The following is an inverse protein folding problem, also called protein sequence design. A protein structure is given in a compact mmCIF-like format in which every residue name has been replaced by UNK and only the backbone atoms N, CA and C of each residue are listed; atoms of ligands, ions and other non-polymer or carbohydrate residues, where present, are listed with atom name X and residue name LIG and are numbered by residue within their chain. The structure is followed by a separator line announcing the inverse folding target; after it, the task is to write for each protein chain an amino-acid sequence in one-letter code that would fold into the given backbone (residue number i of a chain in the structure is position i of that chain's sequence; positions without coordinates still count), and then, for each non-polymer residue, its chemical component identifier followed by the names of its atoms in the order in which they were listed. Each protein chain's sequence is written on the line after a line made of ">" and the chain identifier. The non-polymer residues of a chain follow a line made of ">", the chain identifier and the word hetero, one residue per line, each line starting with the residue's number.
data_IF_567679829316
#
_entry.id   IF_567679829316
#
_cell.length_a   1.000
_cell.length_b   1.000
_cell.length_c   1.000
_cell.angle_alpha   90.00
_cell.angle_beta   90.00
_cell.angle_gamma   90.00
#
_symmetry.space_group_name_H-M   'P 1'
#
loop_
_entity.id
_entity.type
_entity.pdbx_description
1 polymer ?
#
# COMPACT_ATOMS: atom_id res chain seq x y z
N UNK A 1 69.87 -41.22 6.65
CA UNK A 1 68.54 -40.84 6.24
C UNK A 1 67.65 -39.43 7.04
N UNK A 2 68.34 -38.62 6.91
CA UNK A 2 68.44 -37.88 5.76
C UNK A 2 67.16 -36.98 5.21
N UNK A 3 66.67 -35.98 6.00
CA UNK A 3 66.01 -34.54 5.49
C UNK A 3 65.75 -34.55 3.85
N UNK A 4 65.16 -33.23 3.53
CA UNK A 4 65.46 -31.83 3.98
C UNK A 4 63.80 -31.48 3.50
N UNK A 5 63.06 -30.03 3.79
CA UNK A 5 63.66 -28.66 3.57
C UNK A 5 62.43 -28.11 3.99
N UNK A 6 62.53 -26.78 3.93
CA UNK A 6 63.79 -25.63 4.30
C UNK A 6 63.35 -23.93 4.32
N UNK A 7 63.77 -23.37 5.46
CA UNK A 7 64.22 -22.13 5.37
C UNK A 7 63.21 -21.42 4.90
N UNK A 8 63.60 -19.73 6.14
CA UNK A 8 64.10 -19.06 6.99
C UNK A 8 62.79 -17.84 7.08
N UNK A 9 63.39 -16.72 8.44
CA UNK A 9 63.58 -15.32 8.33
C UNK A 9 63.33 -14.88 9.63
N UNK A 10 64.92 -14.35 9.83
CA UNK A 10 64.95 -13.05 10.79
C UNK A 10 64.59 -12.57 12.02
N UNK A 11 65.31 -11.87 12.86
CA UNK A 11 65.40 -11.80 13.92
C UNK A 11 65.21 -9.88 13.62
N UNK A 12 64.69 -9.41 14.13
CA UNK A 12 64.94 -7.54 14.55
C UNK A 12 63.53 -7.25 15.74
N UNK A 13 63.55 -7.06 16.44
CA UNK A 13 63.90 -5.50 17.89
C UNK A 13 63.86 -4.18 17.28
N UNK A 14 62.76 -3.79 18.35
CA UNK A 14 62.84 -2.27 18.43
C UNK A 14 61.31 -2.14 17.53
N UNK A 15 59.95 -1.24 18.02
CA UNK A 15 60.16 -0.24 19.38
C UNK A 15 58.70 0.18 19.46
N UNK A 16 58.74 0.95 21.09
CA UNK A 16 57.53 1.34 21.24
C UNK A 16 57.13 2.61 20.42
N UNK A 17 55.64 3.22 20.40
CA UNK A 17 55.43 4.11 19.74
C UNK A 17 53.85 4.37 19.25
N UNK A 18 53.34 4.84 20.76
CA UNK A 18 51.91 5.59 20.94
C UNK A 18 51.56 6.30 19.80
N UNK A 19 49.95 5.77 19.37
CA UNK A 19 49.15 6.69 19.11
C UNK A 19 47.57 6.10 18.46
N UNK A 20 46.47 5.95 19.34
CA UNK A 20 45.53 5.21 19.20
C UNK A 20 44.25 6.44 19.24
N UNK A 21 43.82 6.24 17.52
CA UNK A 21 43.31 6.83 16.60
C UNK A 21 41.66 6.69 17.31
N UNK A 22 41.00 8.42 17.28
CA UNK A 22 39.99 8.62 17.85
C UNK A 22 38.89 7.87 16.55
N UNK A 23 38.24 6.85 17.08
CA UNK A 23 37.28 6.41 16.56
C UNK A 23 36.18 7.27 16.95
N UNK A 24 35.13 7.83 15.55
CA UNK A 24 34.55 8.37 16.23
C UNK A 24 33.27 7.24 15.57
N UNK A 25 32.25 6.45 16.51
CA UNK A 25 31.43 6.25 16.52
C UNK A 25 29.98 6.62 16.19
N UNK A 26 29.82 7.47 14.40
CA UNK A 26 29.02 7.98 13.91
C UNK A 26 28.07 6.36 13.41
N UNK A 27 27.59 5.90 14.76
CA UNK A 27 26.68 4.80 14.45
C UNK A 27 25.42 6.00 14.41
N UNK A 28 24.58 6.90 13.20
CA UNK A 28 23.74 6.93 12.98
C UNK A 28 23.09 5.90 11.99
N UNK A 29 22.63 5.22 12.93
CA UNK A 29 21.46 4.03 12.52
C UNK A 29 20.41 4.88 12.07
N UNK A 30 19.87 4.83 10.73
CA UNK A 30 19.35 5.40 9.77
C UNK A 30 17.85 4.19 9.92
N UNK A 31 17.28 4.67 11.19
CA UNK A 31 16.08 4.19 11.24
C UNK A 31 15.17 3.71 10.35
N UNK A 32 15.52 2.26 9.90
CA UNK A 32 15.26 1.75 8.59
C UNK A 32 13.66 1.59 9.09
N UNK A 33 12.94 2.45 8.89
CA UNK A 33 11.48 2.51 9.46
C UNK A 33 10.70 1.56 8.33
N UNK A 34 10.20 0.35 8.98
CA UNK A 34 10.14 -0.89 8.37
C UNK A 34 8.77 -0.22 7.99
N UNK A 35 8.71 -1.00 6.56
CA UNK A 35 7.10 -0.52 5.84
C UNK A 35 6.27 -1.51 6.56
N UNK A 36 5.37 -1.00 6.78
CA UNK A 36 4.05 -2.17 7.97
C UNK A 36 3.40 -2.78 6.41
N UNK A 37 3.25 -4.04 7.09
CA UNK A 37 2.67 -4.98 5.74
C UNK A 37 1.54 -5.93 6.30
N UNK A 38 0.70 -6.25 6.66
CA UNK A 38 0.06 -6.92 6.97
C UNK A 38 -0.38 -8.31 5.97
N UNK A 39 -0.58 -9.39 6.00
CA UNK A 39 -0.42 -10.52 4.94
C UNK A 39 -2.59 -10.56 5.50
N UNK A 40 -2.38 -10.95 4.19
CA UNK A 40 -4.02 -11.69 4.31
C UNK A 40 -4.40 -12.76 5.16
N UNK A 41 -4.93 -12.56 5.94
CA UNK A 41 -5.82 -13.94 6.47
C UNK A 41 -7.32 -13.66 6.46
N UNK A 42 -7.71 -15.19 5.60
CA UNK A 42 -9.31 -15.74 4.64
C UNK A 42 -9.54 -14.76 3.87
N UNK A 43 -10.71 -13.83 3.60
CA UNK A 43 -11.20 -13.13 2.82
C UNK A 43 -11.29 -11.77 2.94
N UNK A 44 -10.55 -11.35 4.38
CA UNK A 44 -10.21 -10.15 4.42
C UNK A 44 -9.40 -8.89 3.99
N UNK A 45 -9.54 -9.52 2.68
CA UNK A 45 -8.61 -7.98 1.49
C UNK A 45 -9.17 -6.91 2.09
N UNK A 46 -9.85 -6.01 1.83
CA UNK A 46 -10.34 -4.86 2.10
C UNK A 46 -9.97 -4.52 3.32
N UNK A 47 -9.94 -5.28 4.53
CA UNK A 47 -9.61 -4.60 6.18
C UNK A 47 -7.86 -4.42 6.07
N UNK A 48 -7.21 -5.39 5.55
CA UNK A 48 -6.01 -5.42 5.38
C UNK A 48 -5.46 -4.55 4.22
N UNK A 49 -5.75 -3.96 3.16
CA UNK A 49 -5.70 -3.45 2.30
C UNK A 49 -5.79 -1.67 3.03
N UNK A 50 -6.66 -1.66 4.16
CA UNK A 50 -7.01 -0.54 4.80
C UNK A 50 -5.76 -0.09 5.59
N UNK A 51 -5.65 -1.34 6.52
CA UNK A 51 -4.53 -1.65 7.32
C UNK A 51 -2.77 -0.78 6.68
N UNK A 52 -2.63 -1.48 5.36
CA UNK A 52 -1.89 -1.45 4.71
C UNK A 52 -1.51 -0.13 4.21
N UNK A 53 -2.95 0.49 3.46
CA UNK A 53 -3.13 1.80 3.40
C UNK A 53 -2.64 2.57 4.59
N UNK A 54 -2.94 2.56 5.63
CA UNK A 54 -2.98 3.87 6.69
C UNK A 54 -1.13 2.87 7.44
N UNK A 55 -0.70 2.31 6.77
CA UNK A 55 0.69 2.05 7.61
C UNK A 55 0.49 2.02 9.07
N UNK A 56 -0.19 1.21 9.70
CA UNK A 56 -0.62 1.38 10.75
C UNK A 56 -1.12 -0.25 11.30
N UNK A 57 -0.98 -1.16 12.19
CA UNK A 57 -1.30 -2.34 12.54
C UNK A 57 -2.40 -2.20 13.71
N UNK A 58 -3.62 -2.82 13.13
CA UNK A 58 -5.14 -2.85 14.16
C UNK A 58 -5.49 -0.88 13.33
N UNK A 59 -4.83 -0.43 12.46
CA UNK A 59 -5.88 1.54 12.35
C UNK A 59 -7.77 0.66 12.39
N UNK A 60 -7.98 -0.44 11.29
CA UNK A 60 -9.22 -1.31 11.03
C UNK A 60 -8.93 -2.30 11.89
N UNK A 61 -10.17 -2.93 12.46
CA UNK A 61 -10.63 -4.03 12.75
C UNK A 61 -11.58 -4.73 11.78
N UNK A 62 -11.86 -6.30 11.87
CA UNK A 62 -13.06 -6.75 11.19
C UNK A 62 -14.16 -6.33 12.19
N UNK A 63 -14.12 -6.04 13.65
CA UNK A 63 -15.09 -6.09 14.21
C UNK A 63 -16.01 -4.62 13.93
N UNK A 64 -15.25 -3.43 13.68
CA UNK A 64 -15.38 -2.57 13.29
C UNK A 64 -15.56 -2.10 11.34
N UNK A 65 -15.24 -3.08 10.93
CA UNK A 65 -15.83 -3.06 9.62
C UNK A 65 -17.36 -3.86 9.56
N UNK A 66 -17.64 -4.67 10.23
CA UNK A 66 -19.06 -5.53 10.26
C UNK A 66 -20.07 -4.11 10.99
N UNK A 67 -19.33 -3.55 11.94
CA UNK A 67 -20.38 -2.50 12.16
C UNK A 67 -21.16 -1.74 11.18
N UNK A 68 -19.55 -0.95 10.39
CA UNK A 68 -19.90 -0.03 9.31
C UNK A 68 -20.92 -0.95 7.76
N UNK A 69 -21.07 -2.25 7.92
CA UNK A 69 -21.80 -2.96 7.26
C UNK A 69 -23.37 -2.59 7.57
N UNK A 70 -23.37 -3.07 8.95
CA UNK A 70 -24.39 -2.35 9.38
C UNK A 70 -25.36 -1.20 9.69
N UNK A 71 -24.23 -0.30 9.61
CA UNK A 71 -24.76 1.22 9.93
C UNK A 71 -25.20 1.80 8.51
N UNK A 72 -24.55 0.82 7.33
CA UNK A 72 -24.96 1.30 5.82
C UNK A 72 -26.33 0.72 5.63
N UNK A 73 -26.45 -0.40 5.91
CA UNK A 73 -27.56 -1.18 5.45
C UNK A 73 -27.97 -1.77 6.52
N UNK A 74 -29.19 -0.64 7.43
CA UNK A 74 -29.72 -1.31 8.66
C UNK A 74 -31.24 -2.18 8.76
N UNK A 75 -31.92 -2.21 7.72
CA UNK A 75 -33.05 -2.94 7.12
C UNK A 75 -33.13 -4.28 6.89
N UNK A 76 -32.00 -5.27 6.89
CA UNK A 76 -31.73 -6.22 6.40
C UNK A 76 -32.00 -7.01 7.46
N UNK A 77 -32.92 -7.98 8.36
CA UNK A 77 -32.72 -8.72 9.11
C UNK A 77 -32.80 -10.46 8.16
N UNK A 78 -32.67 -10.35 6.93
CA UNK A 78 -31.90 -11.33 6.12
C UNK A 78 -31.02 -10.42 5.03
N UNK A 79 -29.52 -10.42 5.52
CA UNK A 79 -28.57 -9.52 4.63
C UNK A 79 -27.63 -10.21 4.44
N UNK A 80 -28.08 -10.68 3.18
CA UNK A 80 -26.70 -11.05 2.25
C UNK A 80 -25.70 -10.48 2.36
N UNK A 81 -25.67 -9.44 2.86
CA UNK A 81 -24.46 -8.01 2.53
C UNK A 81 -23.58 -8.35 4.21
N UNK A 82 -24.46 -8.66 5.20
CA UNK A 82 -23.34 -9.27 6.11
C UNK A 82 -22.82 -10.81 5.59
N UNK A 83 -21.83 -10.61 5.09
CA UNK A 83 -20.99 -11.60 4.33
C UNK A 83 -21.19 -13.14 5.38
N UNK A 84 -22.34 -13.55 4.10
CA UNK A 84 -23.17 -14.06 4.93
C UNK A 84 -22.49 -16.00 5.66
N UNK A 85 -21.51 -15.47 6.24
CA UNK A 85 -20.70 -16.55 7.23
C UNK A 85 -19.42 -15.50 7.70
N UNK A 86 -19.56 -14.40 7.56
CA UNK A 86 -18.34 -13.55 8.44
C UNK A 86 -16.98 -13.81 7.44
N UNK A 87 -16.81 -14.17 6.60
CA UNK A 87 -15.20 -14.07 5.56
C UNK A 87 -14.32 -13.12 5.30
N UNK A 88 -15.28 -11.32 5.21
CA UNK A 88 -14.36 -10.55 5.18
C UNK A 88 -14.70 -9.70 3.62
N UNK A 89 -15.59 -10.14 3.23
CA UNK A 89 -15.21 -9.81 1.56
C UNK A 89 -16.47 -8.30 1.71
N UNK A 90 -15.82 -7.17 1.97
CA UNK A 90 -16.11 -5.96 2.24
C UNK A 90 -17.03 -5.40 0.71
N UNK A 91 -17.62 -4.77 0.25
CA UNK A 91 -18.42 -3.75 -0.64
C UNK A 91 -17.60 -2.40 -0.95
N UNK A 92 -17.80 -2.18 -1.46
CA UNK A 92 -16.80 -0.77 -1.83
C UNK A 92 -17.21 0.42 -1.27
N UNK A 93 -19.13 0.68 -0.49
CA UNK A 93 -19.24 1.51 0.56
C UNK A 93 -18.75 1.25 1.59
N UNK A 94 -18.38 0.34 2.49
CA UNK A 94 -17.67 -0.17 3.65
C UNK A 94 -16.33 0.34 3.41
N UNK A 95 -15.91 0.39 2.52
CA UNK A 95 -14.22 0.88 2.05
C UNK A 95 -13.90 2.56 1.93
N UNK A 96 -14.97 2.96 1.51
CA UNK A 96 -15.14 4.56 1.14
C UNK A 96 -15.88 4.98 2.50
N UNK A 97 -16.77 4.14 3.50
CA UNK A 97 -16.98 4.72 4.58
C UNK A 97 -15.78 4.54 5.96
N UNK A 98 -15.44 3.75 5.86
CA UNK A 98 -14.19 3.50 6.37
C UNK A 98 -12.79 4.20 6.43
N UNK A 99 -12.54 4.92 5.31
CA UNK A 99 -11.56 5.77 4.77
C UNK A 99 -12.26 7.04 5.53
N UNK A 100 -13.16 7.61 4.99
CA UNK A 100 -14.31 8.64 5.73
C UNK A 100 -13.59 8.83 7.18
N UNK A 101 -14.68 7.62 7.73
CA UNK A 101 -13.76 7.70 9.59
C UNK A 101 -12.54 8.01 9.92
N UNK A 102 -11.71 8.07 9.04
CA UNK A 102 -10.39 8.82 9.68
C UNK A 102 -9.53 9.39 8.69
N UNK A 103 -10.99 10.67 8.92
CA UNK A 103 -10.41 12.29 7.98
C UNK A 103 -9.57 12.22 6.70
N UNK A 104 -10.42 11.16 5.76
CA UNK A 104 -9.99 11.35 4.55
C UNK A 104 -11.05 11.06 3.57
N UNK A 105 -10.94 11.14 2.02
CA UNK A 105 -12.06 11.19 1.28
C UNK A 105 -11.71 10.15 0.07
N UNK A 106 -12.52 9.71 -0.46
CA UNK A 106 -12.41 8.74 -1.43
C UNK A 106 -12.62 9.15 -3.00
N UNK A 107 -12.16 9.42 -3.87
CA UNK A 107 -12.45 9.62 -5.37
C UNK A 107 -12.65 8.10 -5.98
N UNK A 108 -13.15 8.08 -6.67
CA UNK A 108 -13.49 7.11 -7.66
C UNK A 108 -12.98 7.49 -9.07
N UNK A 109 -12.04 7.11 -9.54
CA UNK A 109 -10.75 7.62 -10.96
C UNK A 109 -11.98 7.05 -11.96
N UNK A 110 -11.87 7.89 -12.95
CA UNK A 110 -12.58 7.44 -14.46
C UNK A 110 -11.54 6.22 -14.93
N UNK A 111 -11.21 5.32 -15.38
CA UNK A 111 -10.57 4.60 -15.99
C UNK A 111 -10.15 4.99 -17.26
N UNK A 112 -11.30 5.96 -17.98
CA UNK A 112 -11.12 6.49 -19.55
C UNK A 112 -10.02 7.38 -19.22
N UNK A 113 -9.66 7.82 -18.41
CA UNK A 113 -8.71 9.34 -18.27
C UNK A 113 -7.04 8.56 -18.61
N UNK A 114 -6.46 9.16 -18.86
CA UNK A 114 -4.60 9.16 -17.84
C UNK A 114 -4.47 9.51 -17.05
N UNK A 115 -3.99 8.50 -16.27
CA UNK A 115 -3.46 8.57 -14.82
C UNK A 115 -2.76 9.48 -14.87
N UNK A 116 -1.85 10.55 -16.06
CA UNK A 116 -0.92 11.49 -16.11
C UNK A 116 -1.62 12.97 -15.44
N UNK A 117 -2.80 12.82 -15.55
CA UNK A 117 -3.49 13.92 -14.77
C UNK A 117 -3.41 14.19 -13.35
N UNK A 118 -3.09 12.84 -13.22
CA UNK A 118 -2.85 12.84 -11.41
C UNK A 118 -2.16 13.79 -10.57
N UNK A 119 -2.60 14.89 -10.04
CA UNK A 119 -1.67 15.50 -9.10
C UNK A 119 -1.34 14.84 -7.95
N UNK A 120 -0.10 13.68 -7.80
CA UNK A 120 0.24 12.82 -6.95
C UNK A 120 0.94 13.30 -5.62
N UNK A 121 1.16 14.47 -5.57
CA UNK A 121 1.13 15.18 -3.95
C UNK A 121 0.21 15.60 -3.38
N UNK A 122 -1.32 15.48 -3.62
CA UNK A 122 -2.19 15.59 -3.22
C UNK A 122 -3.06 14.16 -2.50
N UNK A 123 -2.36 13.22 -3.49
CA UNK A 123 -3.17 11.62 -2.70
C UNK A 123 -2.04 11.07 -2.21
N UNK A 124 -3.27 11.05 -0.43
CA UNK A 124 -2.32 10.36 0.50
C UNK A 124 -2.28 8.77 -0.07
N UNK A 125 -3.41 7.86 -0.73
CA UNK A 125 -2.79 6.67 -1.31
C UNK A 125 -3.65 6.09 -2.00
N UNK A 126 -3.84 5.21 -3.27
CA UNK A 126 -4.61 4.70 -3.88
C UNK A 126 -4.88 3.15 -3.42
N UNK A 127 -6.13 2.68 -3.75
CA UNK A 127 -6.90 0.98 -3.12
C UNK A 127 -7.39 1.04 -4.75
N UNK A 128 -6.99 -0.66 -5.12
CA UNK A 128 -7.35 -1.16 -6.22
C UNK A 128 -8.03 -1.98 -6.10
N UNK A 129 -9.75 -2.20 -6.98
CA UNK A 129 -10.07 -3.64 -6.69
C UNK A 129 -9.66 -4.12 -7.85
N UNK A 130 -9.48 -5.67 -7.71
CA UNK A 130 -9.17 -6.13 -9.19
C UNK A 130 -9.87 -7.63 -8.84
N UNK A 131 -10.25 -8.00 -10.41
CA UNK A 131 -10.66 -9.67 -10.51
C UNK A 131 -9.42 -10.44 -9.73
N UNK A 132 -9.83 -11.62 -9.25
CA UNK A 132 -9.27 -12.30 -8.26
C UNK A 132 -9.91 -13.64 -8.65
N UNK A 133 -9.07 -14.64 -9.79
CA UNK A 133 -9.67 -15.63 -9.92
C UNK A 133 -9.74 -16.78 -8.51
N UNK A 134 -10.94 -17.40 -8.40
CA UNK A 134 -11.24 -18.59 -7.59
C UNK A 134 -10.51 -19.98 -8.59
N UNK A 135 -9.66 -21.06 -7.59
CA UNK A 135 -9.14 -22.23 -7.99
C UNK A 135 -10.23 -23.42 -7.29
N UNK A 136 -10.42 -24.22 -7.77
CA UNK A 136 -11.25 -25.40 -7.17
C UNK A 136 -9.65 -26.63 -6.83
N UNK A 137 -9.53 -26.33 -6.15
CA UNK A 137 -7.74 -27.28 -5.61
C UNK A 137 -7.23 -26.53 -6.05
N UNK A 138 -5.82 -27.41 -6.53
CA UNK A 138 -4.74 -26.35 -7.16
C UNK A 138 -4.81 -26.20 -8.36
N UNK A 139 -5.49 -26.28 -9.40
CA UNK A 139 -5.50 -26.61 -10.84
C UNK A 139 -7.09 -26.17 -11.57
N UNK A 140 -8.20 -25.89 -10.97
CA UNK A 140 -9.48 -25.68 -11.29
C UNK A 140 -10.13 -24.54 -11.49
N UNK A 141 -9.56 -23.63 -12.30
CA UNK A 141 -10.39 -22.17 -12.41
C UNK A 141 -12.03 -22.13 -12.00
N UNK A 142 -12.61 -21.53 -11.33
CA UNK A 142 -13.83 -21.50 -11.32
C UNK A 142 -14.62 -20.33 -12.17
N UNK A 143 -15.91 -20.73 -12.72
CA UNK A 143 -16.17 -19.94 -13.86
C UNK A 143 -16.94 -17.90 -13.34
N UNK A 144 -16.23 -17.98 -12.09
CA UNK A 144 -16.87 -16.76 -11.51
C UNK A 144 -15.37 -16.21 -10.91
N UNK A 145 -14.95 -14.50 -10.61
CA UNK A 145 -14.23 -14.07 -10.38
C UNK A 145 -14.44 -13.63 -8.87
N UNK A 146 -13.97 -13.36 -8.04
CA UNK A 146 -13.88 -12.76 -6.76
C UNK A 146 -13.29 -11.65 -7.07
N UNK A 147 -13.60 -10.47 -6.20
CA UNK A 147 -13.38 -9.20 -5.98
C UNK A 147 -11.90 -8.81 -5.13
N UNK A 148 -10.92 -8.36 -5.09
CA UNK A 148 -9.84 -8.15 -4.46
C UNK A 148 -9.36 -7.02 -4.37
N UNK A 149 -9.07 -6.21 -3.08
CA UNK A 149 -8.61 -4.59 -2.66
C UNK A 149 -7.45 -5.68 -2.73
N UNK A 150 -6.85 -4.08 -2.67
CA UNK A 150 -4.78 -3.64 -2.24
C UNK A 150 -4.77 -2.34 -2.62
N UNK A 151 -3.99 -1.98 -1.97
CA UNK A 151 -3.43 -0.70 -1.26
C UNK A 151 -1.89 -0.38 -2.44
N UNK A 152 -2.22 0.58 -2.73
CA UNK A 152 -0.73 0.92 -3.27
C UNK A 152 -0.41 2.09 -2.54
N UNK A 153 0.45 2.82 -2.44
CA UNK A 153 1.05 3.60 -1.05
C UNK A 153 2.34 4.23 -1.44
N UNK A 154 2.49 5.61 -1.71
CA UNK A 154 3.91 6.22 -1.02
C UNK A 154 4.73 6.37 0.19
N UNK A 155 5.53 5.35 0.44
CA UNK A 155 6.14 5.69 1.50
C UNK A 155 7.61 6.45 1.15
N UNK A 156 8.72 7.05 2.13
CA UNK A 156 9.55 7.60 2.06
C UNK A 156 10.50 7.77 0.86
N UNK A 157 9.51 8.34 -0.02
CA UNK A 157 9.65 8.57 -1.25
C UNK A 157 9.45 7.79 -2.44
N UNK A 158 9.43 6.41 -1.97
CA UNK A 158 8.72 5.43 -3.35
C UNK A 158 7.45 4.82 -3.17
N UNK A 159 7.02 4.32 -3.82
CA UNK A 159 5.67 4.02 -3.84
C UNK A 159 6.05 2.28 -3.75
N UNK A 160 5.01 1.66 -3.31
CA UNK A 160 4.81 0.21 -2.77
C UNK A 160 3.31 -0.33 -3.45
N UNK A 161 3.41 -1.48 -3.51
CA UNK A 161 2.20 -2.24 -4.10
C UNK A 161 2.32 -3.34 -2.47
N UNK A 162 1.18 -2.60 -1.83
CA UNK A 162 1.02 -3.89 -0.61
C UNK A 162 -0.47 -4.29 -0.38
N UNK A 163 -0.55 -4.59 -1.49
CA UNK A 163 -1.12 -6.44 -1.54
C UNK A 163 -1.00 -7.16 -0.35
N UNK A 164 -2.03 -7.34 0.32
CA UNK A 164 -1.52 -8.18 1.58
C UNK A 164 -1.61 -9.77 1.11
N UNK A 165 -1.59 -10.41 -0.34
CA UNK A 165 -1.53 -11.36 -0.84
C UNK A 165 0.31 -11.70 -0.91
N UNK A 166 1.14 -10.63 -1.23
CA UNK A 166 2.50 -10.21 -0.79
C UNK A 166 2.85 -10.89 0.41
N UNK A 167 3.92 -11.59 0.23
CA UNK A 167 4.47 -11.41 1.82
C UNK A 167 5.50 -11.02 2.08
N UNK A 168 6.02 -9.58 1.55
CA UNK A 168 6.28 -8.62 1.46
C UNK A 168 5.69 -7.26 0.83
N UNK A 169 6.30 -5.63 0.74
CA UNK A 169 5.77 -5.09 0.21
C UNK A 169 6.54 -5.10 -1.48
N UNK A 170 6.13 -5.16 -2.11
CA UNK A 170 6.79 -4.91 -3.62
C UNK A 170 6.77 -3.58 -4.11
N UNK A 171 8.46 -2.75 -4.12
CA UNK A 171 8.87 -1.61 -4.19
C UNK A 171 8.10 -1.64 -5.91
N UNK A 172 8.15 -0.21 -6.59
CA UNK A 172 7.40 -0.06 -7.33
C UNK A 172 7.94 0.86 -8.46
N UNK A 173 9.59 2.02 -7.47
CA UNK A 173 10.24 2.71 -7.41
C UNK A 173 10.02 4.06 -7.03
N UNK A 174 10.88 5.04 -7.27
CA UNK A 174 10.45 5.97 -6.60
C UNK A 174 10.11 7.98 -7.57
N UNK A 175 9.83 6.77 -8.55
CA UNK A 175 9.62 7.80 -9.76
C UNK A 175 8.49 7.70 -10.40
N UNK A 176 8.11 8.92 -10.54
CA UNK A 176 6.69 9.37 -10.31
C UNK A 176 5.75 8.78 -12.27
N UNK A 177 6.60 8.83 -13.45
CA UNK A 177 6.92 8.48 -14.52
C UNK A 177 6.43 6.72 -14.24
N UNK A 178 7.54 6.31 -13.87
CA UNK A 178 7.39 4.35 -13.81
C UNK A 178 5.98 3.95 -12.86
N UNK A 179 5.55 4.99 -12.24
CA UNK A 179 4.16 4.79 -10.81
C UNK A 179 3.14 4.89 -12.55
N UNK A 180 3.09 6.07 -13.27
CA UNK A 180 2.00 6.51 -13.69
C UNK A 180 2.29 5.14 -14.99
N UNK A 181 2.90 4.71 -15.20
CA UNK A 181 2.92 3.40 -16.55
C UNK A 181 2.19 2.55 -15.72
N UNK A 182 2.73 1.87 -14.31
CA UNK A 182 2.30 0.88 -13.43
C UNK A 182 0.59 1.08 -13.43
N UNK A 183 -0.23 2.43 -13.45
CA UNK A 183 -1.62 2.51 -13.35
C UNK A 183 -1.91 2.45 -14.55
N UNK A 184 -1.33 2.80 -15.48
CA UNK A 184 -1.75 2.42 -16.73
C UNK A 184 -1.80 1.17 -17.44
N UNK A 185 -0.96 0.30 -16.82
CA UNK A 185 -1.07 -0.68 -16.62
C UNK A 185 -2.38 -1.41 -16.21
N UNK A 186 -2.87 -1.23 -15.53
CA UNK A 186 -4.12 -1.84 -14.10
C UNK A 186 -5.04 -1.02 -14.98
N UNK A 187 -4.98 0.19 -15.44
CA UNK A 187 -6.21 0.73 -15.98
C UNK A 187 -6.77 0.16 -17.64
N UNK A 188 -5.88 -0.47 -18.63
CA UNK A 188 -6.43 -0.92 -19.44
C UNK A 188 -7.83 -1.73 -19.52
N UNK A 189 -8.72 -1.03 -20.47
CA UNK A 189 -9.88 -1.33 -20.89
C UNK A 189 -10.24 -3.17 -20.63
N UNK A 190 -9.46 -3.97 -20.79
CA UNK A 190 -9.61 -5.49 -20.92
C UNK A 190 -9.57 -6.13 -19.04
N UNK A 191 -8.84 -5.31 -18.55
CA UNK A 191 -8.41 -5.10 -16.99
C UNK A 191 -9.28 -5.75 -16.13
N UNK A 192 -10.21 -5.38 -15.99
CA UNK A 192 -11.67 -4.85 -15.11
C UNK A 192 -11.45 -4.39 -14.17
N UNK A 193 -10.20 -3.27 -13.87
CA UNK A 193 -9.71 -2.84 -12.45
C UNK A 193 -11.04 -1.60 -11.99
N UNK A 194 -10.90 -1.42 -10.93
CA UNK A 194 -10.96 -0.06 -10.60
C UNK A 194 -10.35 0.28 -9.57
N UNK A 195 -10.10 1.81 -9.55
CA UNK A 195 -9.35 2.22 -9.22
C UNK A 195 -9.86 3.45 -7.96
N UNK A 196 -9.41 3.75 -6.97
CA UNK A 196 -9.91 4.90 -5.65
C UNK A 196 -8.73 5.50 -4.92
N UNK A 197 -8.86 6.75 -5.54
CA UNK A 197 -7.81 7.65 -5.11
C UNK A 197 -8.40 8.08 -3.32
N UNK A 198 -7.60 8.00 -2.45
CA UNK A 198 -7.24 8.26 -0.84
C UNK A 198 -7.23 9.71 -0.99
N UNK A 199 -7.69 10.69 -0.46
CA UNK A 199 -7.16 12.32 -0.03
C UNK A 199 -7.05 12.20 1.26
N UNK A 200 -6.14 13.37 1.35
CA UNK A 200 -6.76 14.05 3.01
C UNK A 200 -7.62 15.06 2.83
N UNK A 201 -8.95 14.71 4.06
CA UNK A 201 -10.00 15.25 4.19
C UNK A 201 -9.59 17.03 4.16
N UNK A 202 -10.46 17.41 3.66
CA UNK A 202 -10.23 19.31 3.71
C UNK A 202 -10.83 19.89 4.60
N UNK A 203 -10.72 20.70 6.06
CA UNK A 203 -11.16 21.14 6.99
C UNK A 203 -11.50 22.72 6.50
N UNK A 204 -13.20 22.72 6.51
CA UNK A 204 -13.90 23.52 6.00
C UNK A 204 -14.04 24.68 6.72
N UNK A 205 -13.32 25.77 5.90
CA UNK A 205 -12.54 27.21 6.45
C UNK A 205 -12.67 27.58 5.45
N UNK A 206 -13.64 28.68 5.46
CA UNK A 206 -14.12 29.81 4.83
C UNK A 206 -13.90 29.35 3.45
N UNK A 207 -15.39 28.78 2.46
CA UNK A 207 -16.21 29.71 1.61
C UNK A 207 -15.83 30.62 0.19
N UNK A 208 -14.63 29.90 0.23
CA UNK A 208 -13.89 30.15 -1.48
C UNK A 208 -13.00 29.15 -2.06
N UNK A 209 -14.13 28.55 -3.14
CA UNK A 209 -13.40 27.71 -4.04
C UNK A 209 -13.96 26.01 -3.62
N UNK A 210 -15.32 26.25 -3.87
CA UNK A 210 -15.77 24.47 -3.62
C UNK A 210 -15.67 23.86 -4.99
N UNK A 211 -15.14 24.28 -6.36
CA UNK A 211 -14.55 23.53 -7.52
C UNK A 211 -13.26 22.91 -7.50
N UNK A 212 -12.03 23.78 -6.99
CA UNK A 212 -10.29 23.73 -6.71
C UNK A 212 -10.50 22.68 -6.11
N UNK A 213 -10.90 22.42 -4.72
CA UNK A 213 -11.35 22.02 -3.38
C UNK A 213 -11.49 20.03 -4.17
N UNK A 214 -12.82 20.37 -5.11
CA UNK A 214 -13.43 19.12 -5.44
C UNK A 214 -12.27 18.15 -6.53
N UNK A 215 -11.27 18.72 -7.22
CA UNK A 215 -10.75 18.37 -8.38
C UNK A 215 -9.13 18.81 -7.75
N UNK A 216 -8.99 18.76 -6.52
CA UNK A 216 -7.58 19.01 -6.06
C UNK A 216 -6.26 17.60 -6.59
N UNK A 217 -7.27 16.32 -6.82
CA UNK A 217 -6.46 15.35 -7.27
C UNK A 217 -6.13 15.53 -8.90
N UNK A 218 -6.80 16.51 -9.72
CA UNK A 218 -6.56 16.34 -11.18
C UNK A 218 -5.54 17.87 -11.12
N UNK A 219 -4.18 17.80 -11.66
CA UNK A 219 -3.12 18.62 -11.95
C UNK A 219 -3.84 19.90 -12.48
N UNK A 220 -3.67 21.16 -12.30
CA UNK A 220 -4.38 22.10 -12.78
C UNK A 220 -4.40 22.43 -14.19
N UNK A 221 -3.50 21.68 -14.83
CA UNK A 221 -4.05 22.19 -16.28
C UNK A 221 -5.20 20.77 -17.13
N UNK A 222 -5.45 20.36 -16.09
CA UNK A 222 -6.59 19.29 -15.80
C UNK A 222 -8.08 19.58 -15.56
N UNK A 223 -8.00 20.63 -15.06
CA UNK A 223 -9.29 21.12 -14.43
C UNK A 223 -9.86 21.88 -15.47
N UNK A 224 -11.62 22.07 -15.32
CA UNK A 224 -12.44 22.56 -16.03
C UNK A 224 -12.40 24.12 -15.28
#
# INVERSE_FOLDING_TARGET
>A
MESPSAQTLAKSLGDSGRSGNSTTNNNRDSDTMTIYHERQTRHLCGLHALNNLFQRPGMFSKAELDEYCTTLTPRSWLNPHRSWIGWGNYDVNVIMYAVQQRNREVVWFDRRRDPSCLDLTAIFGFILNVPSQMTIGQLVPLPFQMRHWLAVRRINGSYYNLDSKLRQPACLGSDDGQFLDYLREHLQPDNDHELLLVLDAVKESSASGTAEIKERWLLPQFRD
#
